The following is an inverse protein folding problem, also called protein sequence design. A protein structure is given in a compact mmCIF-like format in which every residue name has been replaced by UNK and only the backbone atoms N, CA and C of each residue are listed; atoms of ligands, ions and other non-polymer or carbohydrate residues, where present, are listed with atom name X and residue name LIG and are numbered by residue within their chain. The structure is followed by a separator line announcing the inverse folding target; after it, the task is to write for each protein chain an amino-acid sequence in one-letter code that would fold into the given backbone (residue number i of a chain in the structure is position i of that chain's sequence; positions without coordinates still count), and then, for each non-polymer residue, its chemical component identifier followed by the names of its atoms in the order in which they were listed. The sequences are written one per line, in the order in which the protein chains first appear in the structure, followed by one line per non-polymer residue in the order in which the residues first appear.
data_IF_544480969464
#
_entry.id   IF_544480969464
#
_cell.length_a   1.000
_cell.length_b   1.000
_cell.length_c   1.000
_cell.angle_alpha   90.00
_cell.angle_beta   90.00
_cell.angle_gamma   90.00
#
_symmetry.space_group_name_H-M   'P 1'
#
loop_
_entity.id
_entity.type
_entity.pdbx_description
1 polymer ?
#
# COMPACT_ATOMS: atom_id res chain seq x y z
N UNK A 1 -29.88 46.25 17.24
CA UNK A 1 -29.51 44.57 16.95
C UNK A 1 -29.50 44.56 15.87
N UNK A 2 -28.42 44.26 15.01
CA UNK A 2 -28.42 43.87 13.68
C UNK A 2 -27.26 42.60 13.48
N UNK A 3 -28.12 41.51 13.13
CA UNK A 3 -26.85 40.45 12.66
C UNK A 3 -26.95 40.34 11.39
N UNK A 4 -25.70 41.28 10.49
CA UNK A 4 -25.18 40.46 9.07
C UNK A 4 -23.67 41.19 8.86
N UNK A 5 -22.93 40.30 9.41
CA UNK A 5 -21.80 40.52 8.33
C UNK A 5 -21.49 39.45 7.89
N UNK A 6 -21.20 39.32 6.37
CA UNK A 6 -20.49 37.70 5.41
C UNK A 6 -19.47 37.68 6.01
N UNK A 7 -19.11 36.13 6.79
CA UNK A 7 -18.23 35.91 7.24
C UNK A 7 -17.19 35.79 5.97
N UNK A 8 -16.09 36.76 5.67
CA UNK A 8 -15.15 36.58 4.76
C UNK A 8 -14.38 34.76 5.03
N UNK A 9 -14.18 34.49 3.80
CA UNK A 9 -13.29 33.26 3.62
C UNK A 9 -12.03 33.51 4.00
N UNK A 10 -11.57 33.13 5.11
CA UNK A 10 -10.19 32.83 5.42
C UNK A 10 -9.53 31.66 4.26
N UNK A 11 -9.12 32.77 3.74
CA UNK A 11 -8.18 31.85 2.53
C UNK A 11 -7.10 31.36 3.43
N UNK A 12 -6.80 30.22 3.71
CA UNK A 12 -5.58 29.71 4.54
C UNK A 12 -4.74 29.61 3.10
N UNK A 13 -3.51 30.32 3.37
CA UNK A 13 -2.54 30.09 2.92
C UNK A 13 -1.33 28.60 3.28
N UNK A 14 -2.68 27.73 2.36
CA UNK A 14 -1.99 26.56 2.51
C UNK A 14 -1.44 26.08 0.90
N UNK A 15 -0.08 25.59 0.94
CA UNK A 15 0.35 24.84 -0.49
C UNK A 15 1.05 26.57 -1.25
N UNK A 16 1.68 27.49 -0.87
CA UNK A 16 2.86 27.87 -1.83
C UNK A 16 3.73 26.62 -1.95
N UNK A 17 3.58 25.84 -2.80
CA UNK A 17 4.90 24.72 -3.18
C UNK A 17 6.26 25.39 -2.79
N UNK A 18 7.33 25.20 -2.28
CA UNK A 18 8.28 25.60 -1.89
C UNK A 18 9.38 24.58 -3.68
N UNK A 19 9.99 25.34 -4.08
CA UNK A 19 11.27 25.02 -5.14
C UNK A 19 12.23 25.19 -5.28
N UNK A 20 13.22 23.82 -5.69
CA UNK A 20 14.75 23.96 -5.69
C UNK A 20 15.36 23.18 -6.65
N UNK A 21 15.71 24.03 -7.52
CA UNK A 21 16.79 23.27 -8.79
C UNK A 21 17.56 22.32 -8.66
N UNK A 22 17.94 21.23 -9.48
CA UNK A 22 18.30 20.10 -9.21
C UNK A 22 19.07 19.85 -10.41
N UNK A 23 19.02 21.15 -11.59
CA UNK A 23 19.70 20.64 -12.36
C UNK A 23 21.48 20.16 -12.16
N UNK A 24 21.83 20.88 -10.96
CA UNK A 24 23.23 20.38 -10.94
C UNK A 24 23.61 18.73 -10.42
N UNK A 25 22.33 17.93 -10.22
CA UNK A 25 22.39 17.28 -9.56
C UNK A 25 21.77 16.32 -10.16
N UNK A 26 21.45 16.19 -11.79
CA UNK A 26 20.37 15.45 -12.59
C UNK A 26 21.14 14.47 -12.80
N UNK A 27 22.02 13.63 -11.94
CA UNK A 27 22.76 12.42 -11.94
C UNK A 27 21.90 11.86 -11.18
N UNK A 28 22.02 12.36 -9.94
CA UNK A 28 21.51 11.74 -8.57
C UNK A 28 19.59 11.30 -8.61
N UNK A 29 19.04 12.15 -9.72
CA UNK A 29 18.03 12.33 -10.21
C UNK A 29 17.77 11.20 -11.05
N UNK A 30 18.66 10.85 -12.14
CA UNK A 30 18.36 9.61 -12.98
C UNK A 30 18.71 8.41 -11.98
N UNK A 31 20.16 8.29 -11.18
CA UNK A 31 19.61 7.12 -10.47
C UNK A 31 18.75 6.49 -9.70
N UNK A 32 18.21 7.46 -9.10
CA UNK A 32 17.32 7.53 -7.83
C UNK A 32 15.61 7.16 -9.21
N UNK A 33 15.70 7.50 -9.85
CA UNK A 33 14.23 7.17 -11.09
C UNK A 33 15.00 5.73 -11.59
N UNK A 34 16.00 5.04 -12.15
CA UNK A 34 16.19 4.06 -12.40
C UNK A 34 16.44 2.88 -11.22
N UNK A 35 17.00 3.07 -9.96
CA UNK A 35 16.75 2.24 -8.97
C UNK A 35 15.15 2.43 -8.77
N UNK A 36 14.29 3.57 -8.68
CA UNK A 36 12.98 3.26 -8.64
C UNK A 36 12.39 2.34 -9.64
N UNK A 37 12.27 2.33 -10.77
CA UNK A 37 12.31 1.59 -11.94
C UNK A 37 12.57 -0.06 -11.73
N UNK A 38 13.90 -0.16 -11.09
CA UNK A 38 14.11 -1.79 -10.38
C UNK A 38 13.57 -2.37 -9.26
N UNK A 39 13.46 -1.32 -7.95
CA UNK A 39 12.71 -1.77 -7.29
C UNK A 39 10.95 -2.26 -7.63
N UNK A 40 10.78 -1.55 -8.55
CA UNK A 40 9.22 -1.83 -8.88
C UNK A 40 9.03 -2.54 -9.98
N UNK A 41 10.07 -3.28 -10.58
CA UNK A 41 10.09 -4.47 -11.28
C UNK A 41 10.22 -5.96 -10.45
N UNK A 42 11.27 -5.64 -9.69
CA UNK A 42 11.34 -6.71 -8.39
C UNK A 42 10.14 -7.11 -7.17
N UNK A 43 9.36 -6.13 -7.04
CA UNK A 43 8.48 -5.80 -6.36
C UNK A 43 6.73 -6.74 -7.15
N UNK A 44 6.97 -6.58 -8.38
CA UNK A 44 5.99 -6.93 -9.46
C UNK A 44 6.20 -8.37 -9.83
N UNK A 45 7.63 -8.91 -10.25
CA UNK A 45 7.91 -10.18 -9.56
C UNK A 45 7.97 -11.13 -8.78
N UNK A 46 8.06 -10.63 -6.91
CA UNK A 46 7.32 -10.89 -5.81
C UNK A 46 6.28 -11.15 -5.92
N UNK A 47 5.57 -10.02 -6.18
CA UNK A 47 3.67 -10.22 -6.30
C UNK A 47 3.25 -11.63 -7.03
N UNK A 48 4.13 -11.12 -8.06
CA UNK A 48 3.38 -12.40 -9.12
C UNK A 48 3.81 -14.13 -8.64
N UNK A 49 5.13 -14.16 -8.09
CA UNK A 49 5.49 -15.07 -7.79
C UNK A 49 4.24 -15.69 -6.55
N UNK A 50 4.18 -14.90 -5.42
CA UNK A 50 3.37 -14.83 -4.73
C UNK A 50 1.83 -15.00 -4.39
N UNK A 51 1.42 -14.68 -5.95
CA UNK A 51 -0.05 -15.27 -6.51
C UNK A 51 -0.02 -16.31 -6.87
N UNK A 52 1.31 -16.99 -7.64
CA UNK A 52 1.23 -18.42 -8.17
C UNK A 52 1.42 -19.35 -6.94
N UNK A 53 2.36 -18.89 -6.00
CA UNK A 53 2.37 -19.79 -4.59
C UNK A 53 0.93 -19.87 -4.20
N UNK A 54 0.13 -18.76 -3.82
CA UNK A 54 -1.34 -18.75 -3.12
C UNK A 54 -2.43 -19.87 -4.30
N UNK A 55 -1.95 -20.04 -5.49
CA UNK A 55 -2.57 -20.33 -6.21
C UNK A 55 -2.46 -22.03 -6.22
N UNK A 56 -1.48 -22.18 -6.08
CA UNK A 56 -1.02 -23.52 -5.80
C UNK A 56 -1.37 -24.27 -4.06
N UNK A 57 -1.30 -23.41 -3.51
CA UNK A 57 -1.97 -23.81 -2.30
C UNK A 57 -3.47 -24.37 -1.81
N UNK A 58 -4.09 -23.10 -3.11
CA UNK A 58 -5.69 -23.56 -2.85
C UNK A 58 -6.18 -22.98 -1.58
N UNK A 59 -6.92 -23.86 -1.31
CA UNK A 59 -7.58 -23.55 0.47
C UNK A 59 -6.56 -23.92 1.48
N UNK A 60 -5.52 -24.28 1.19
CA UNK A 60 -5.10 -24.61 2.45
C UNK A 60 -3.91 -24.01 3.16
N UNK A 61 -4.25 -24.28 4.52
CA UNK A 61 -3.79 -22.77 5.19
C UNK A 61 -1.99 -23.14 5.40
N UNK A 62 -1.12 -23.88 5.14
CA UNK A 62 -0.43 -24.67 4.75
C UNK A 62 0.09 -24.91 3.80
N UNK A 63 1.19 -24.97 3.23
CA UNK A 63 2.16 -25.57 2.29
C UNK A 63 3.76 -26.08 3.00
N UNK A 64 4.31 -26.98 2.46
CA UNK A 64 5.04 -27.79 3.00
C UNK A 64 6.15 -28.02 2.02
N UNK A 65 7.77 -28.10 2.13
CA UNK A 65 8.25 -28.77 1.58
C UNK A 65 9.59 -29.22 2.28
N UNK A 66 9.67 -30.91 1.53
CA UNK A 66 10.22 -31.33 2.25
C UNK A 66 9.87 -32.29 3.43
N UNK A 67 8.34 -32.34 3.78
CA UNK A 67 8.32 -32.25 5.01
C UNK A 67 7.76 -31.20 5.90
N UNK A 68 8.37 -30.53 6.08
CA UNK A 68 8.50 -28.87 6.87
C UNK A 68 7.33 -28.03 6.37
N UNK A 69 6.63 -27.20 7.28
CA UNK A 69 6.14 -25.93 6.96
C UNK A 69 7.02 -25.22 6.25
N UNK A 70 6.58 -24.38 5.11
CA UNK A 70 7.05 -23.28 4.15
C UNK A 70 6.96 -22.09 3.68
N UNK A 71 4.95 -22.29 3.66
CA UNK A 71 4.54 -20.87 3.51
C UNK A 71 3.05 -21.64 4.84
N UNK A 72 2.74 -20.40 4.61
CA UNK A 72 1.44 -19.97 6.00
C UNK A 72 0.27 -19.38 5.10
N UNK A 73 -0.58 -19.77 4.74
CA UNK A 73 -1.94 -18.69 4.19
C UNK A 73 -2.54 -17.65 5.37
N UNK A 74 -1.92 -16.89 5.24
CA UNK A 74 -3.04 -15.36 6.05
C UNK A 74 -3.97 -14.40 5.49
N UNK A 75 -5.00 -14.34 6.19
CA UNK A 75 -6.25 -13.04 5.39
C UNK A 75 -5.76 -12.27 6.44
N UNK A 76 -4.93 -11.05 5.57
CA UNK A 76 -4.86 -9.57 6.31
C UNK A 76 -5.78 -8.80 5.72
N UNK A 77 -6.29 -8.90 7.09
CA UNK A 77 -7.43 -7.86 7.23
C UNK A 77 -6.67 -6.43 6.88
N UNK A 78 -6.72 -5.22 6.01
CA UNK A 78 -6.33 -4.19 5.46
C UNK A 78 -7.98 -3.03 5.56
N UNK A 79 -7.73 -2.43 6.46
CA UNK A 79 -8.34 -0.90 6.47
C UNK A 79 -8.22 -0.20 5.37
N UNK A 80 -8.42 -0.73 4.18
CA UNK A 80 -8.41 -0.01 2.97
C UNK A 80 -9.89 1.24 1.92
N UNK A 81 -9.89 1.93 1.64
CA UNK A 81 -10.78 2.65 1.34
C UNK A 81 -10.66 2.37 -0.13
N UNK A 82 -12.30 1.64 -0.81
CA UNK A 82 -12.65 1.99 -1.98
C UNK A 82 -13.03 3.45 -2.76
N UNK A 83 -11.74 4.20 -2.67
CA UNK A 83 -11.96 5.67 -3.37
C UNK A 83 -12.45 5.72 -4.36
N UNK A 84 -12.06 4.77 -5.75
CA UNK A 84 -12.72 5.30 -7.09
C UNK A 84 -14.38 5.02 -6.85
N UNK A 85 -14.87 4.32 -6.48
CA UNK A 85 -16.28 3.87 -6.40
C UNK A 85 -16.81 4.90 -5.05
N UNK A 86 -16.64 5.05 -4.05
CA UNK A 86 -16.91 5.67 -3.08
C UNK A 86 -16.94 7.50 -3.72
N UNK A 87 -15.77 7.73 -4.19
CA UNK A 87 -15.45 8.98 -5.03
C UNK A 87 -16.91 9.50 -5.74
N UNK A 88 -17.38 7.94 -6.75
CA UNK A 88 -18.57 7.97 -7.93
C UNK A 88 -20.38 8.15 -7.36
N UNK A 89 -20.20 7.58 -5.86
CA UNK A 89 -21.50 7.21 -5.31
C UNK A 89 -21.67 8.24 -4.24
N UNK A 90 -20.88 8.88 -3.58
CA UNK A 90 -20.84 9.40 -1.96
C UNK A 90 -19.92 10.29 -1.98
N UNK A 91 -19.35 11.57 -2.67
CA UNK A 91 -18.26 12.05 -3.24
C UNK A 91 -17.81 12.63 -1.20
N UNK A 92 -18.70 12.71 -0.70
CA UNK A 92 -18.88 13.67 0.64
C UNK A 92 -18.20 12.66 1.87
N UNK A 93 -18.39 11.83 1.94
CA UNK A 93 -18.16 10.56 2.83
C UNK A 93 -16.63 10.20 2.34
N UNK A 94 -15.84 10.58 1.58
CA UNK A 94 -14.46 10.00 0.90
C UNK A 94 -13.62 10.26 2.04
N UNK A 95 -13.51 11.45 3.21
CA UNK A 95 -13.16 11.52 4.37
C UNK A 95 -13.35 11.19 5.38
N UNK A 96 -14.43 10.59 5.71
CA UNK A 96 -15.35 9.78 6.66
C UNK A 96 -15.62 8.28 7.03
N UNK A 97 -15.00 6.98 5.22
CA UNK A 97 -15.24 5.83 5.36
C UNK A 97 -13.86 4.81 5.38
N UNK A 98 -14.05 3.90 6.15
CA UNK A 98 -12.89 3.25 6.10
C UNK A 98 -13.64 1.73 6.27
N UNK A 99 -13.00 1.05 5.06
CA UNK A 99 -13.72 -0.39 4.70
C UNK A 99 -12.43 -1.43 4.90
N UNK A 100 -12.39 -2.58 5.51
CA UNK A 100 -11.79 -3.65 5.37
C UNK A 100 -11.31 -4.49 4.32
N UNK A 101 -10.45 -4.50 3.88
CA UNK A 101 -9.99 -5.39 2.56
C UNK A 101 -9.31 -6.43 3.16
N UNK A 102 -9.30 -7.42 2.69
CA UNK A 102 -9.17 -9.26 2.97
C UNK A 102 -7.82 -9.41 1.95
N UNK A 103 -7.39 -9.91 2.25
CA UNK A 103 -6.01 -10.45 0.97
C UNK A 103 -5.83 -11.35 1.56
N UNK A 104 -5.44 -12.85 1.26
CA UNK A 104 -4.23 -13.82 1.74
C UNK A 104 -2.85 -13.72 0.99
N UNK A 105 -2.56 -13.39 2.26
CA UNK A 105 -0.66 -13.11 2.27
C UNK A 105 0.18 -14.45 2.79
N UNK A 106 1.13 -14.65 1.80
CA UNK A 106 1.89 -15.61 2.28
C UNK A 106 2.77 -15.40 3.35
N UNK A 107 3.14 -15.59 4.95
CA UNK A 107 3.99 -15.96 5.68
C UNK A 107 4.95 -16.78 5.73
N UNK A 108 6.32 -16.90 5.77
CA UNK A 108 6.98 -17.62 5.91
C UNK A 108 7.23 -17.56 7.70
N UNK A 109 6.98 -19.27 8.21
CA UNK A 109 7.39 -19.62 9.89
C UNK A 109 8.42 -19.16 9.55
N UNK A 110 8.76 -18.64 10.82
CA UNK A 110 9.80 -17.99 11.52
C UNK A 110 10.35 -19.72 12.08
N UNK A 111 11.64 -19.45 11.23
CA UNK A 111 12.35 -21.34 11.60
C UNK A 111 11.97 -20.48 13.57
N UNK A 112 11.63 -22.17 13.92
CA UNK A 112 11.87 -21.97 15.97
C UNK A 112 13.21 -22.57 15.81
N UNK A 113 14.02 -22.20 16.42
CA UNK A 113 15.28 -22.41 16.75
C UNK A 113 14.81 -23.78 17.51
N UNK A 114 15.26 -25.05 17.14
CA UNK A 114 15.14 -26.12 17.88
C UNK A 114 16.01 -26.38 18.62
N UNK A 115 15.75 -25.90 19.63
CA UNK A 115 16.69 -26.25 20.96
C UNK A 115 16.91 -27.43 21.24
N UNK A 116 18.07 -28.44 21.07
CA UNK A 116 18.22 -29.84 21.28
C UNK A 116 18.11 -30.11 22.87
#
# INVERSE_FOLDING_TARGET
MNPDQPSSPRSSPLDAKRSVPLDLHADLVRSWHDARATFGRARATVDRIEAELLALLGDADVGTLGGLPAVEREIEKRTGIDLPRLRRECPELVDQYRVLRRRPVLKFPRHRRINP
#
